data_IF_123432040502
#
_entry.id   IF_123432040502
#
_cell.length_a   1.000
_cell.length_b   1.000
_cell.length_c   1.000
_cell.angle_alpha   90.00
_cell.angle_beta   90.00
_cell.angle_gamma   90.00
#
_symmetry.space_group_name_H-M   'P 1'
#
loop_
_entity.id
_entity.type
_entity.pdbx_description
1 polymer ?
#
# COMPACT_ATOMS: atom_id res chain seq x y z
N UNK A 1 53.34 62.98 -7.51
CA UNK A 1 52.37 63.13 -8.12
C UNK A 1 51.93 61.61 -8.83
N UNK A 2 51.31 60.58 -8.70
CA UNK A 2 50.42 59.76 -9.00
C UNK A 2 49.51 59.27 -8.27
N UNK A 3 48.17 59.50 -8.60
CA UNK A 3 47.26 59.28 -7.27
C UNK A 3 46.37 58.21 -8.59
N UNK A 4 46.70 57.00 -8.22
CA UNK A 4 45.66 55.75 -8.86
C UNK A 4 44.31 55.61 -8.29
N UNK A 5 43.28 55.97 -9.16
CA UNK A 5 41.82 55.93 -8.83
C UNK A 5 41.56 54.28 -8.75
N UNK A 6 40.98 53.71 -7.88
CA UNK A 6 40.30 52.54 -8.41
C UNK A 6 38.79 52.95 -8.68
N UNK A 7 38.31 52.52 -9.45
CA UNK A 7 37.05 52.65 -9.70
C UNK A 7 36.05 51.73 -8.45
N UNK A 8 34.78 52.38 -8.40
CA UNK A 8 34.36 51.26 -7.30
C UNK A 8 33.28 50.11 -8.35
N UNK A 9 33.46 49.13 -8.06
CA UNK A 9 32.65 47.61 -8.22
C UNK A 9 31.71 47.45 -7.34
N UNK A 10 30.59 48.43 -8.32
CA UNK A 10 28.94 48.03 -8.26
C UNK A 10 28.91 46.47 -7.77
N UNK A 11 28.98 45.89 -6.76
CA UNK A 11 28.80 45.19 -5.66
C UNK A 11 26.77 45.31 -5.67
N UNK A 12 26.16 44.82 -6.68
CA UNK A 12 24.51 44.87 -6.15
C UNK A 12 24.49 43.69 -5.82
N UNK A 13 24.42 44.08 -4.10
CA UNK A 13 24.29 43.15 -3.57
C UNK A 13 22.18 42.40 -4.04
N UNK A 14 22.45 41.42 -4.06
CA UNK A 14 21.26 40.51 -4.43
C UNK A 14 21.05 40.26 -2.99
N UNK A 15 19.91 41.40 -2.12
CA UNK A 15 18.96 41.19 -1.15
C UNK A 15 18.37 39.99 -1.46
N UNK A 16 18.92 38.70 -0.59
CA UNK A 16 17.98 37.22 -1.32
C UNK A 16 17.78 36.99 0.58
N UNK A 17 16.39 36.75 0.68
CA UNK A 17 16.19 36.78 1.87
C UNK A 17 15.77 35.05 2.48
N UNK A 18 16.99 34.65 3.41
CA UNK A 18 17.03 33.32 3.06
C UNK A 18 15.55 33.31 4.34
N UNK A 19 14.76 32.19 4.45
CA UNK A 19 13.85 32.11 5.24
C UNK A 19 13.90 30.07 5.02
N UNK A 20 12.93 29.80 6.67
CA UNK A 20 12.50 28.28 6.59
C UNK A 20 11.47 28.18 6.53
N UNK A 21 11.12 27.29 5.60
CA UNK A 21 9.51 26.97 5.29
C UNK A 21 9.20 25.57 4.98
N UNK A 22 8.00 25.18 5.17
CA UNK A 22 7.45 23.99 4.94
C UNK A 22 6.82 23.43 4.13
N UNK A 23 7.77 22.43 3.22
CA UNK A 23 7.38 21.96 2.04
C UNK A 23 6.30 21.23 1.77
N UNK A 24 5.39 21.18 1.24
CA UNK A 24 4.21 19.95 0.69
C UNK A 24 4.55 19.58 -0.28
N UNK A 25 5.30 18.31 -1.43
CA UNK A 25 5.78 17.98 -2.36
C UNK A 25 4.09 16.69 -2.65
N UNK A 26 3.75 16.91 -3.80
CA UNK A 26 2.40 16.44 -3.77
C UNK A 26 1.83 15.65 -3.17
N UNK A 27 1.30 16.75 -2.13
CA UNK A 27 0.35 16.86 -1.53
C UNK A 27 0.85 15.80 0.33
N UNK A 28 2.50 15.22 -0.26
CA UNK A 28 2.96 15.15 0.95
C UNK A 28 3.78 15.77 1.62
N UNK A 29 3.34 15.80 3.08
CA UNK A 29 4.19 16.88 4.19
C UNK A 29 5.92 15.87 3.94
N UNK A 30 6.61 16.92 3.46
CA UNK A 30 8.55 16.85 3.43
C UNK A 30 9.12 17.39 4.33
N UNK A 31 8.51 18.22 5.58
CA UNK A 31 9.20 18.87 6.93
C UNK A 31 9.34 20.12 6.24
N UNK A 32 10.70 20.78 7.04
CA UNK A 32 11.02 22.21 6.88
C UNK A 32 12.66 22.05 6.20
N UNK A 33 12.71 23.17 5.68
CA UNK A 33 13.54 23.38 4.93
C UNK A 33 14.31 25.02 4.35
N UNK A 34 15.71 25.13 4.29
CA UNK A 34 15.91 26.44 3.67
C UNK A 34 15.39 26.44 2.05
N UNK A 35 15.27 28.17 2.31
CA UNK A 35 14.85 28.00 0.52
C UNK A 35 15.14 29.90 1.09
N UNK A 36 15.59 30.32 -0.25
CA UNK A 36 15.73 31.80 -0.90
C UNK A 36 14.37 32.20 -1.90
N UNK A 37 14.00 33.61 -1.25
CA UNK A 37 13.07 34.01 -1.73
C UNK A 37 13.39 35.39 -3.03
N UNK A 38 13.48 34.99 -4.35
CA UNK A 38 13.89 36.38 -5.02
C UNK A 38 13.17 37.41 -5.11
N UNK A 39 13.70 38.58 -5.44
CA UNK A 39 12.50 39.56 -5.17
C UNK A 39 11.16 39.35 -6.61
N UNK A 40 11.51 38.34 -7.45
CA UNK A 40 10.69 38.52 -8.46
C UNK A 40 10.06 37.04 -8.11
N UNK A 41 9.39 36.80 -6.91
CA UNK A 41 9.18 35.51 -6.41
C UNK A 41 9.41 34.04 -6.87
N UNK A 42 10.74 34.05 -7.00
CA UNK A 42 11.35 33.34 -7.48
C UNK A 42 11.94 32.30 -6.37
N UNK A 43 12.18 30.96 -5.92
CA UNK A 43 12.46 30.47 -4.98
C UNK A 43 13.54 29.31 -5.12
N UNK A 44 14.72 29.72 -4.47
CA UNK A 44 15.95 28.60 -4.71
C UNK A 44 15.87 28.34 -3.72
N UNK A 45 15.96 26.35 -3.58
CA UNK A 45 16.46 25.39 -2.88
C UNK A 45 17.60 25.05 -3.21
N UNK A 46 18.21 24.41 -2.08
CA UNK A 46 19.99 23.97 -2.64
C UNK A 46 19.80 22.76 -3.31
N UNK A 47 20.60 22.34 -4.26
CA UNK A 47 20.82 21.24 -4.90
C UNK A 47 20.38 19.70 -4.16
N UNK A 48 21.06 20.09 -2.60
CA UNK A 48 21.10 18.96 -1.89
C UNK A 48 19.46 18.68 -1.20
N UNK A 49 18.59 19.65 -1.14
CA UNK A 49 17.69 19.41 -0.74
C UNK A 49 16.74 18.98 -1.58
N UNK A 50 17.02 19.75 -2.95
CA UNK A 50 16.02 19.26 -4.18
C UNK A 50 16.01 17.71 -4.27
N UNK A 51 17.33 17.19 -4.45
CA UNK A 51 17.95 15.43 -4.48
C UNK A 51 16.71 14.92 -3.06
N UNK A 52 16.98 15.51 -1.83
CA UNK A 52 15.91 14.97 -0.37
C UNK A 52 15.09 14.79 -0.88
N UNK A 53 14.40 15.82 -0.97
CA UNK A 53 12.69 15.75 -1.83
C UNK A 53 12.38 14.66 -2.84
N UNK A 54 13.55 13.93 -3.23
CA UNK A 54 13.28 12.83 -4.44
C UNK A 54 13.47 12.96 -5.77
N UNK A 55 13.52 14.52 -5.78
CA UNK A 55 13.73 14.58 -7.59
C UNK A 55 15.45 14.85 -7.68
N UNK A 56 15.25 13.32 -8.40
CA UNK A 56 16.95 12.84 -8.73
C UNK A 56 17.17 13.19 -10.53
N UNK A 57 15.77 13.20 -11.36
CA UNK A 57 16.47 13.63 -12.79
C UNK A 57 16.10 15.44 -12.86
N UNK A 58 16.82 15.96 -12.10
CA UNK A 58 16.95 17.77 -12.51
C UNK A 58 18.25 18.21 -13.76
N UNK A 59 17.80 18.65 -14.76
CA UNK A 59 18.61 19.47 -15.75
C UNK A 59 20.04 20.28 -14.91
N UNK A 60 21.16 19.67 -15.61
CA UNK A 60 22.18 20.37 -14.83
C UNK A 60 22.75 21.35 -15.40
N UNK A 61 21.53 22.24 -16.32
CA UNK A 61 21.84 23.53 -16.35
C UNK A 61 21.06 24.56 -15.96
N UNK A 62 20.20 24.08 -15.04
CA UNK A 62 19.57 24.94 -14.15
C UNK A 62 19.94 25.24 -12.48
N UNK A 63 20.99 25.18 -12.75
CA UNK A 63 21.83 25.07 -11.41
C UNK A 63 22.55 27.18 -11.46
N UNK A 64 22.19 27.58 -10.18
CA UNK A 64 22.93 28.97 -9.93
C UNK A 64 23.80 28.82 -8.74
N UNK A 65 25.33 29.27 -8.84
CA UNK A 65 26.40 28.88 -7.41
C UNK A 65 25.70 30.36 -6.65
N UNK A 66 25.40 30.58 -5.41
CA UNK A 66 25.51 31.70 -4.28
C UNK A 66 26.29 30.94 -3.33
N UNK A 67 27.00 32.22 -3.14
CA UNK A 67 28.14 31.78 -1.89
C UNK A 67 29.10 30.25 -1.81
N UNK A 68 29.04 29.77 -3.41
CA UNK A 68 29.83 28.26 -3.48
C UNK A 68 28.84 27.31 -2.87
N UNK A 69 27.57 27.55 -2.83
CA UNK A 69 26.30 26.30 -2.84
C UNK A 69 25.58 26.30 -4.13
N UNK A 70 25.04 25.38 -4.24
CA UNK A 70 24.62 25.15 -5.99
C UNK A 70 23.36 25.31 -5.20
N UNK A 71 22.09 26.11 -5.75
CA UNK A 71 20.89 26.31 -5.48
C UNK A 71 19.75 26.12 -6.93
N UNK A 72 19.09 25.66 -6.88
CA UNK A 72 17.44 25.73 -8.23
C UNK A 72 16.94 26.20 -8.35
N UNK A 73 16.60 27.13 -9.10
CA UNK A 73 15.40 27.83 -9.07
C UNK A 73 14.43 27.15 -9.39
N UNK A 74 13.22 26.85 -8.32
CA UNK A 74 11.98 26.17 -8.76
C UNK A 74 10.57 27.09 -10.11
N UNK A 75 11.19 28.43 -10.20
CA UNK A 75 10.31 28.93 -11.53
C UNK A 75 11.21 27.91 -12.62
N UNK A 76 12.59 28.28 -12.59
CA UNK A 76 12.93 27.35 -14.05
C UNK A 76 12.96 26.33 -14.48
N UNK A 77 12.29 25.40 -13.51
CA UNK A 77 12.22 23.79 -13.06
C UNK A 77 10.52 23.97 -14.28
N UNK A 78 9.66 25.01 -14.57
CA UNK A 78 8.62 25.11 -15.30
C UNK A 78 8.81 24.38 -16.12
N UNK A 79 7.84 23.56 -17.23
CA UNK A 79 6.64 22.97 -16.73
C UNK A 79 6.53 21.33 -15.76
N UNK A 80 7.80 21.63 -15.35
CA UNK A 80 7.91 20.04 -15.03
C UNK A 80 7.44 20.33 -13.15
N UNK A 81 7.81 21.22 -12.77
CA UNK A 81 7.09 21.98 -11.20
C UNK A 81 6.39 23.06 -11.24
N UNK A 82 5.05 22.99 -10.91
CA UNK A 82 4.74 24.06 -10.15
C UNK A 82 4.73 24.44 -8.91
N UNK A 83 4.35 25.34 -8.23
CA UNK A 83 4.88 26.08 -6.69
C UNK A 83 4.03 27.16 -6.45
N UNK A 84 3.54 27.41 -5.56
CA UNK A 84 2.76 28.82 -4.49
C UNK A 84 3.01 28.13 -2.94
N UNK A 85 3.43 29.59 -2.28
CA UNK A 85 3.70 29.80 -1.31
C UNK A 85 2.62 30.80 -0.64
N UNK A 86 2.42 29.78 0.45
CA UNK A 86 1.08 30.12 1.38
C UNK A 86 2.12 31.11 2.46
N UNK A 87 2.05 32.38 2.30
CA UNK A 87 3.54 33.61 3.81
C UNK A 87 2.60 33.37 4.56
N UNK A 88 1.22 32.89 4.97
CA UNK A 88 0.40 33.05 6.47
C UNK A 88 0.98 31.96 6.94
N UNK A 89 1.06 30.98 6.41
CA UNK A 89 1.47 29.64 6.98
C UNK A 89 2.95 28.75 7.19
N UNK A 90 3.62 29.72 6.09
CA UNK A 90 4.69 29.60 5.97
C UNK A 90 5.29 28.39 5.23
N UNK A 91 4.33 28.56 4.07
CA UNK A 91 3.84 26.81 3.44
C UNK A 91 4.26 27.24 1.98
N UNK A 92 5.64 26.19 1.35
CA UNK A 92 5.70 25.70 -0.04
C UNK A 92 4.81 24.83 -0.29
N UNK A 93 4.06 24.89 -1.67
CA UNK A 93 3.22 23.94 -2.27
C UNK A 93 3.93 23.37 -3.20
N UNK A 94 4.47 22.96 -3.71
CA UNK A 94 5.17 22.28 -4.92
C UNK A 94 4.10 20.82 -5.65
N UNK A 95 3.69 21.04 -6.95
CA UNK A 95 3.67 19.73 -7.93
C UNK A 95 4.65 19.22 -8.99
N UNK A 96 5.07 18.38 -8.95
CA UNK A 96 6.07 18.07 -9.73
C UNK A 96 5.83 16.73 -10.78
N UNK A 97 6.22 16.73 -11.77
CA UNK A 97 6.01 15.68 -12.33
C UNK A 97 6.89 14.21 -12.17
N UNK A 98 5.74 13.40 -12.48
CA UNK A 98 6.42 12.02 -11.88
C UNK A 98 8.01 11.70 -12.56
N UNK A 99 8.24 12.39 -13.80
CA UNK A 99 9.44 11.99 -14.21
C UNK A 99 10.83 12.35 -13.61
N UNK A 100 10.69 13.76 -12.63
CA UNK A 100 11.28 13.67 -12.13
C UNK A 100 12.45 13.31 -10.68
N UNK A 101 11.46 12.15 -10.56
CA UNK A 101 11.96 10.82 -9.31
C UNK A 101 12.23 9.85 -10.39
N UNK A 102 12.61 9.10 -9.31
CA UNK A 102 13.10 7.78 -9.71
C UNK A 102 11.78 6.70 -9.94
N UNK A 103 12.16 6.21 -11.10
CA UNK A 103 10.83 5.38 -11.59
C UNK A 103 10.73 3.86 -10.42
N UNK A 104 9.66 3.66 -9.95
CA UNK A 104 9.27 2.66 -8.78
C UNK A 104 8.84 1.71 -10.18
N UNK A 105 8.93 0.75 -9.59
CA UNK A 105 8.60 -0.74 -10.29
C UNK A 105 8.26 -1.13 -9.06
N UNK A 106 6.58 -1.56 -9.00
CA UNK A 106 5.42 -2.12 -7.82
C UNK A 106 5.44 -3.40 -8.64
N UNK A 107 6.23 -4.43 -8.16
CA UNK A 107 6.07 -5.50 -8.45
C UNK A 107 4.43 -6.47 -7.99
N UNK A 108 2.93 -6.09 -8.33
CA UNK A 108 2.12 -6.71 -7.96
C UNK A 108 1.60 -8.04 -7.90
N UNK A 109 2.38 -8.76 -8.86
CA UNK A 109 2.44 -10.35 -8.58
C UNK A 109 3.08 -10.87 -7.50
N UNK A 110 2.08 -11.17 -6.63
CA UNK A 110 2.26 -12.16 -5.41
C UNK A 110 2.98 -13.02 -5.61
N UNK A 111 4.47 -13.34 -5.93
CA UNK A 111 5.00 -14.28 -6.32
C UNK A 111 4.81 -15.15 -4.90
N UNK A 112 4.20 -16.35 -5.60
CA UNK A 112 4.17 -17.35 -4.28
C UNK A 112 5.05 -17.86 -3.77
N UNK A 113 5.35 -17.42 -2.08
CA UNK A 113 6.60 -17.48 -1.15
C UNK A 113 6.84 -19.29 -1.20
N UNK A 114 7.94 -19.49 -1.36
CA UNK A 114 8.27 -20.80 -0.77
C UNK A 114 8.56 -21.17 0.56
N UNK A 115 7.09 -21.23 1.08
CA UNK A 115 7.34 -21.46 2.75
C UNK A 115 6.75 -23.21 2.93
N UNK A 116 7.68 -23.84 3.23
CA UNK A 116 7.96 -25.15 4.26
C UNK A 116 6.55 -25.54 4.71
N UNK A 117 5.64 -25.65 3.49
CA UNK A 117 4.19 -26.45 4.36
C UNK A 117 4.24 -27.71 5.24
N UNK A 118 4.23 -27.82 6.64
CA UNK A 118 4.01 -29.07 7.28
C UNK A 118 2.78 -29.68 6.29
N UNK A 119 2.78 -31.15 6.17
CA UNK A 119 2.09 -31.54 5.70
C UNK A 119 1.36 -33.03 6.62
N UNK A 120 0.65 -33.30 7.38
CA UNK A 120 0.52 -34.18 8.35
C UNK A 120 -0.92 -35.22 8.14
N UNK A 121 -1.02 -35.94 7.70
CA UNK A 121 -2.26 -36.86 8.02
C UNK A 121 -2.90 -36.64 9.20
N UNK A 122 -4.06 -36.81 8.99
CA UNK A 122 -5.01 -36.01 10.31
C UNK A 122 -6.18 -36.44 9.60
N UNK A 123 -7.25 -36.51 10.93
CA UNK A 123 -8.97 -36.81 10.95
C UNK A 123 -9.80 -35.82 11.72
N UNK A 124 -10.69 -35.53 12.08
CA UNK A 124 -11.25 -34.76 12.93
C UNK A 124 -12.92 -35.26 12.48
N UNK A 125 -13.87 -35.25 13.32
CA UNK A 125 -15.17 -34.99 13.69
C UNK A 125 -15.30 -33.78 14.25
N UNK A 126 -16.74 -33.18 13.51
CA UNK A 126 -17.05 -31.94 14.36
C UNK A 126 -18.62 -32.72 13.79
N UNK A 127 -19.09 -32.15 15.54
CA UNK A 127 -20.80 -32.22 15.59
C UNK A 127 -21.38 -31.18 16.62
N UNK A 128 -22.47 -31.13 16.37
CA UNK A 128 -23.61 -30.23 17.52
C UNK A 128 -25.07 -31.35 17.50
N UNK A 129 -25.55 -31.14 18.45
CA UNK A 129 -26.65 -31.67 19.67
C UNK A 129 -27.59 -30.65 19.89
N UNK A 130 -28.92 -30.55 19.20
CA UNK A 130 -29.78 -29.74 19.15
C UNK A 130 -31.07 -30.34 19.66
N UNK A 131 -31.52 -29.87 20.77
CA UNK A 131 -33.27 -30.67 21.65
C UNK A 131 -34.22 -29.61 21.55
N UNK A 132 -35.13 -29.76 20.89
CA UNK A 132 -36.18 -28.87 20.95
C UNK A 132 -37.66 -29.53 21.72
N UNK A 133 -37.84 -28.95 21.94
CA UNK A 133 -39.09 -29.48 23.06
C UNK A 133 -40.33 -28.35 22.89
N UNK A 134 -41.41 -28.46 22.82
CA UNK A 134 -42.78 -27.47 22.99
C UNK A 134 -44.04 -28.09 24.19
N UNK A 135 -44.11 -26.66 24.85
CA UNK A 135 -45.16 -27.03 25.90
C UNK A 135 -46.33 -28.21 25.90
N UNK A 136 -46.75 -28.31 24.84
CA UNK A 136 -47.64 -29.30 24.19
C UNK A 136 -47.93 -30.79 24.31
N UNK A 137 -46.44 -31.12 24.28
CA UNK A 137 -45.76 -32.37 24.79
C UNK A 137 -46.08 -33.71 22.82
N UNK A 138 -46.40 -33.39 22.12
CA UNK A 138 -46.59 -33.62 21.15
C UNK A 138 -45.74 -33.56 19.95
N UNK A 139 -44.62 -32.68 19.87
CA UNK A 139 -43.13 -32.58 19.22
C UNK A 139 -41.89 -31.96 20.01
N UNK A 140 -41.29 -33.48 19.82
CA UNK A 140 -39.97 -33.43 20.74
C UNK A 140 -38.97 -33.69 19.35
N UNK A 141 -37.74 -32.75 19.02
CA UNK A 141 -36.93 -32.98 17.90
C UNK A 141 -35.63 -33.42 18.29
N UNK A 142 -34.79 -34.33 18.32
CA UNK A 142 -33.69 -34.02 18.24
C UNK A 142 -32.70 -33.62 17.30
N UNK A 143 -32.08 -33.12 17.17
CA UNK A 143 -31.33 -32.62 15.64
C UNK A 143 -29.60 -33.29 16.02
N UNK A 144 -28.68 -33.94 15.69
CA UNK A 144 -27.09 -34.12 15.43
C UNK A 144 -27.12 -34.15 13.75
N UNK A 145 -26.46 -32.51 13.64
CA UNK A 145 -25.58 -33.12 12.11
C UNK A 145 -24.18 -33.03 12.40
N UNK A 146 -23.73 -33.94 11.66
CA UNK A 146 -22.14 -34.16 12.00
C UNK A 146 -21.55 -34.49 10.65
N UNK A 147 -19.93 -33.54 10.98
CA UNK A 147 -18.79 -33.91 9.75
C UNK A 147 -17.82 -34.66 9.84
N UNK A 148 -17.41 -35.74 8.89
CA UNK A 148 -16.32 -36.17 8.73
C UNK A 148 -15.41 -35.80 7.97
N UNK A 149 -13.83 -35.57 8.68
CA UNK A 149 -13.10 -35.31 7.67
C UNK A 149 -11.44 -35.82 7.82
N UNK A 150 -10.50 -36.30 6.71
CA UNK A 150 -9.44 -36.62 6.63
C UNK A 150 -8.65 -35.96 5.51
N UNK A 151 -7.40 -35.59 5.62
CA UNK A 151 -6.30 -35.09 5.18
C UNK A 151 -5.56 -36.23 5.10
N UNK A 152 -4.86 -36.60 3.79
CA UNK A 152 -3.65 -37.74 3.67
C UNK A 152 -3.08 -36.68 2.07
N UNK A 153 -1.43 -36.52 2.57
CA UNK A 153 -0.76 -35.98 1.99
C UNK A 153 -1.91 -34.57 1.40
N UNK A 154 -1.90 -34.61 -0.01
CA UNK A 154 -2.24 -33.29 -0.69
C UNK A 154 -4.17 -33.48 -0.86
N UNK A 155 -4.57 -34.26 -0.35
CA UNK A 155 -5.93 -34.34 -0.36
C UNK A 155 -6.76 -34.51 0.92
N UNK A 156 -8.21 -33.63 0.88
CA UNK A 156 -8.60 -33.52 1.73
C UNK A 156 -10.02 -34.21 1.45
N UNK A 157 -10.62 -35.69 2.23
CA UNK A 157 -11.83 -35.95 1.97
C UNK A 157 -12.77 -35.24 3.07
N UNK A 158 -14.21 -35.01 2.98
CA UNK A 158 -14.89 -34.61 3.91
C UNK A 158 -16.50 -35.02 3.64
N UNK A 159 -16.91 -35.00 4.46
CA UNK A 159 -17.99 -35.98 4.14
C UNK A 159 -19.84 -35.58 5.52
N UNK A 160 -20.31 -34.83 5.48
CA UNK A 160 -21.00 -34.74 6.12
C UNK A 160 -22.66 -35.18 5.82
N UNK A 161 -23.50 -35.43 7.23
CA UNK A 161 -24.61 -35.86 7.45
C UNK A 161 -25.50 -35.31 8.48
N UNK A 162 -27.18 -35.52 8.44
CA UNK A 162 -27.55 -34.88 9.46
C UNK A 162 -28.59 -36.23 9.60
N UNK A 163 -28.50 -36.13 11.11
CA UNK A 163 -29.54 -37.24 11.86
C UNK A 163 -30.48 -36.32 12.35
N UNK A 164 -31.45 -36.69 12.27
CA UNK A 164 -33.04 -35.81 13.41
C UNK A 164 -33.85 -37.13 13.56
N UNK A 165 -34.46 -36.84 14.84
CA UNK A 165 -35.06 -38.11 15.51
C UNK A 165 -36.41 -36.60 16.08
N UNK A 166 -37.84 -37.19 16.04
CA UNK A 166 -39.24 -36.77 16.39
C UNK A 166 -40.07 -37.54 16.60
N UNK A 167 -41.25 -37.88 17.43
CA UNK A 167 -41.97 -38.82 17.76
C UNK A 167 -42.45 -39.79 17.20
N UNK A 168 -42.39 -39.07 15.92
CA UNK A 168 -42.90 -40.64 14.96
C UNK A 168 -41.87 -41.07 13.95
N UNK A 169 -40.38 -40.66 13.68
CA UNK A 169 -39.58 -40.50 12.66
C UNK A 169 -38.24 -40.57 13.23
N UNK A 170 -37.10 -41.35 12.64
CA UNK A 170 -35.79 -41.58 12.54
C UNK A 170 -35.45 -41.17 11.62
N UNK A 171 -34.47 -40.53 11.23
CA UNK A 171 -33.85 -40.64 9.88
C UNK A 171 -32.73 -39.99 9.90
N UNK A 172 -31.19 -40.36 8.98
CA UNK A 172 -30.29 -39.98 8.79
C UNK A 172 -30.07 -39.95 7.13
N UNK A 173 -29.70 -38.11 7.05
CA UNK A 173 -29.29 -38.05 5.60
C UNK A 173 -27.63 -38.14 5.10
N UNK A 174 -27.45 -38.69 4.48
CA UNK A 174 -26.35 -37.97 3.84
C UNK A 174 -26.50 -36.67 3.15
N UNK A 175 -25.35 -35.44 3.72
CA UNK A 175 -25.62 -34.17 2.85
C UNK A 175 -24.69 -34.24 2.14
N UNK A 176 -23.01 -33.72 2.09
CA UNK A 176 -22.38 -33.72 0.93
C UNK A 176 -21.30 -34.55 1.18
N UNK A 177 -20.69 -35.28 0.17
CA UNK A 177 -19.47 -35.76 0.26
C UNK A 177 -18.57 -35.26 -0.62
N UNK A 178 -17.05 -35.20 -0.95
CA UNK A 178 -16.08 -34.51 -1.67
C UNK A 178 -14.97 -34.79 -1.25
N UNK A 179 -14.16 -35.12 -2.28
CA UNK A 179 -12.60 -34.70 -2.32
C UNK A 179 -11.66 -34.10 -2.46
N UNK A 180 -11.07 -33.08 -1.84
CA UNK A 180 -10.21 -31.72 -2.45
C UNK A 180 -9.33 -31.64 -2.58
N UNK A 181 -8.45 -31.73 -3.65
CA UNK A 181 -6.85 -31.64 -4.06
C UNK A 181 -6.28 -30.45 -4.57
N UNK A 182 -5.69 -29.32 -3.68
CA UNK A 182 -4.67 -28.21 -4.29
C UNK A 182 -3.80 -28.17 -4.78
N UNK A 183 -3.66 -27.56 -5.97
CA UNK A 183 -2.31 -27.37 -6.90
C UNK A 183 -2.04 -26.06 -6.50
N UNK A 184 -0.82 -26.01 -5.58
CA UNK A 184 -0.60 -24.84 -5.38
C UNK A 184 0.46 -23.99 -6.51
N UNK A 185 0.85 -24.93 -7.26
CA UNK A 185 1.55 -24.59 -8.12
C UNK A 185 0.60 -23.98 -9.40
N UNK A 186 -0.29 -23.88 -9.65
CA UNK A 186 -0.52 -23.69 -10.84
C UNK A 186 -1.65 -22.89 -10.30
N UNK A 187 -2.17 -22.52 -8.79
CA UNK A 187 -3.01 -22.07 -7.86
C UNK A 187 -4.47 -22.15 -8.44
N UNK A 188 -4.75 -23.90 -8.94
CA UNK A 188 -6.01 -24.37 -8.77
C UNK A 188 -6.24 -25.46 -8.17
N UNK A 189 -7.95 -25.40 -7.89
CA UNK A 189 -8.36 -26.90 -6.83
C UNK A 189 -9.27 -27.49 -7.30
N UNK A 190 -8.91 -29.02 -6.81
CA UNK A 190 -9.74 -29.90 -7.82
C UNK A 190 -10.53 -30.40 -6.81
N UNK A 191 -11.98 -30.39 -6.93
CA UNK A 191 -13.23 -30.88 -6.40
C UNK A 191 -13.64 -31.98 -7.32
N UNK A 192 -13.79 -33.19 -6.21
CA UNK A 192 -14.22 -34.56 -6.61
C UNK A 192 -15.43 -34.64 -5.88
N UNK A 193 -16.74 -34.93 -6.42
CA UNK A 193 -17.93 -35.37 -5.42
C UNK A 193 -19.13 -33.94 -5.35
N UNK A 194 -20.04 -34.28 -4.51
CA UNK A 194 -20.71 -32.57 -3.85
C UNK A 194 -20.02 -31.27 -3.97
N UNK A 195 -20.30 -30.66 -5.04
CA UNK A 195 -19.65 -29.01 -4.46
C UNK A 195 -20.95 -27.76 -4.62
N UNK A 196 -21.40 -27.10 -4.06
CA UNK A 196 -21.94 -25.89 -3.96
C UNK A 196 -21.59 -24.71 -5.59
N UNK A 197 -22.28 -25.02 -6.64
CA UNK A 197 -22.04 -24.05 -7.51
C UNK A 197 -23.13 -22.84 -7.30
N UNK A 198 -22.27 -21.97 -7.36
CA UNK A 198 -23.09 -20.53 -7.15
C UNK A 198 -22.66 -19.90 -8.91
N UNK A 199 -24.01 -19.68 -9.67
CA UNK A 199 -24.02 -18.71 -11.12
C UNK A 199 -24.05 -16.89 -10.72
#
# INVERSE_FOLDING_TARGET
MLAVLLPPSLAIAQDSERIIIRVILNEENKGEYFAVITQDGDILMTHEDVRELGMIHLPHERRQTIDGKEYISLMSLSPEITFHVDEKEAILRITAKPELFQEQTIDLMAKPYESTYLKFDSAFLNYSIGYDWTDNFHNNTLSIPFELGASINEYVGLSSFAYSHDNNRKELVRLMTSITKDDRATLRRYIVGDFPATS
#
